data_IF_549299416320
#
_entry.id   IF_549299416320
#
_cell.length_a   1.000
_cell.length_b   1.000
_cell.length_c   1.000
_cell.angle_alpha   90.00
_cell.angle_beta   90.00
_cell.angle_gamma   90.00
#
_symmetry.space_group_name_H-M   'P 1'
#
loop_
_entity.id
_entity.type
_entity.pdbx_description
1 polymer ?
#
# COMPACT_ATOMS: atom_id res chain seq x y z
N UNK A 1 -9.26 16.64 8.95
CA UNK A 1 -8.86 16.18 7.82
C UNK A 1 -7.23 16.56 7.01
N UNK A 2 -6.45 16.02 7.98
CA UNK A 2 -5.09 16.62 7.62
C UNK A 2 -4.69 16.36 6.52
N UNK A 3 -3.65 16.75 5.77
CA UNK A 3 -3.01 16.13 4.29
C UNK A 3 -2.82 14.98 4.36
N UNK A 4 -1.89 14.43 5.56
CA UNK A 4 -1.55 12.94 5.77
C UNK A 4 -2.74 11.91 5.35
N UNK A 5 -4.30 12.37 5.99
CA UNK A 5 -4.99 11.84 5.58
C UNK A 5 -5.47 11.19 3.98
N UNK A 6 -5.24 11.96 3.25
CA UNK A 6 -5.08 11.45 1.72
C UNK A 6 -4.80 10.51 1.40
N UNK A 7 -3.53 10.03 2.45
CA UNK A 7 -2.95 8.62 2.03
C UNK A 7 -3.02 7.52 2.65
N UNK A 8 -3.77 7.93 3.35
CA UNK A 8 -4.29 6.29 4.36
C UNK A 8 -5.66 5.72 2.97
N UNK A 9 -4.78 4.80 3.21
CA UNK A 9 -5.51 3.51 2.43
C UNK A 9 -6.78 2.07 2.45
N UNK A 10 -6.82 2.97 4.27
CA UNK A 10 -7.69 1.71 5.07
C UNK A 10 -9.23 1.68 4.15
N UNK A 11 -9.17 0.14 4.25
CA UNK A 11 -10.49 -0.47 3.67
C UNK A 11 -10.11 -0.66 1.53
N UNK A 12 -9.23 -0.24 0.92
CA UNK A 12 -9.21 -0.75 0.02
C UNK A 12 -8.23 -1.44 -0.48
N UNK A 13 -8.26 -1.99 -1.23
CA UNK A 13 -7.79 -3.19 -2.55
C UNK A 13 -6.44 -3.18 -3.25
N UNK A 14 -5.73 -3.74 -3.06
CA UNK A 14 -4.30 -3.42 -3.68
C UNK A 14 -4.16 -4.55 -4.46
N UNK A 15 -3.40 -4.52 -6.18
CA UNK A 15 -2.83 -5.86 -6.48
C UNK A 15 -1.65 -5.24 -6.96
N UNK A 16 -0.65 -6.22 -6.55
CA UNK A 16 1.15 -5.68 -6.88
C UNK A 16 1.32 -6.76 -7.51
N UNK A 17 1.59 -6.85 -8.58
CA UNK A 17 2.52 -8.19 -9.78
C UNK A 17 4.07 -7.63 -9.32
N UNK A 18 4.59 -8.76 -9.48
CA UNK A 18 6.11 -9.67 -9.64
C UNK A 18 6.76 -8.78 -8.02
N UNK A 19 5.51 -9.10 -6.95
CA UNK A 19 5.73 -8.54 -5.47
C UNK A 19 7.34 -10.01 -4.74
N UNK A 20 7.78 -10.37 -5.44
CA UNK A 20 8.01 -11.65 -4.60
C UNK A 20 9.45 -11.01 -4.08
N UNK A 21 9.97 -10.19 -4.87
CA UNK A 21 11.25 -9.55 -4.65
C UNK A 21 10.99 -7.64 -4.88
N UNK A 22 12.77 -6.93 -4.59
CA UNK A 22 12.71 -5.47 -4.93
C UNK A 22 11.72 -4.96 -5.15
N UNK A 23 11.42 -3.98 -6.10
CA UNK A 23 10.20 -2.80 -5.68
C UNK A 23 8.81 -3.67 -5.61
N UNK A 24 8.74 -4.39 -6.20
CA UNK A 24 7.03 -5.07 -6.48
C UNK A 24 6.99 -5.59 -4.52
N UNK A 25 7.76 -6.35 -4.06
CA UNK A 25 8.05 -6.34 -2.62
C UNK A 25 7.83 -5.50 -1.58
N UNK A 26 8.65 -4.19 -1.94
CA UNK A 26 8.45 -3.04 -0.73
C UNK A 26 7.50 -2.09 -1.30
N UNK A 27 6.58 -2.38 -2.16
CA UNK A 27 5.57 -1.67 -2.76
C UNK A 27 4.23 -2.23 -2.08
N UNK A 28 4.47 -3.63 -2.07
CA UNK A 28 3.31 -4.35 -1.40
C UNK A 28 3.04 -4.12 0.27
N UNK A 29 4.38 -4.25 0.58
CA UNK A 29 4.75 -3.81 2.03
C UNK A 29 3.97 -2.15 2.42
N UNK A 30 4.31 -1.33 1.54
CA UNK A 30 4.14 -0.11 1.75
C UNK A 30 2.50 0.51 1.99
N UNK A 31 1.53 -0.43 0.58
CA UNK A 31 0.39 -0.64 0.89
C UNK A 31 -0.21 -0.66 1.35
N UNK A 32 -0.02 -1.96 2.40
CA UNK A 32 -0.34 -2.65 3.51
C UNK A 32 -0.22 -1.85 4.82
N UNK A 33 0.93 -1.28 5.18
CA UNK A 33 1.14 -0.48 5.91
C UNK A 33 0.51 0.50 6.48
N UNK A 34 0.08 1.31 4.60
CA UNK A 34 -1.03 2.62 5.06
C UNK A 34 -2.45 2.44 4.64
N UNK A 35 -2.77 0.69 4.79
CA UNK A 35 -4.12 -0.05 5.37
C UNK A 35 -5.12 -0.57 4.16
N UNK A 36 -4.13 -0.80 2.92
CA UNK A 36 -4.32 -1.64 2.20
C UNK A 36 -4.76 -3.26 2.31
N UNK A 37 -5.68 -3.73 1.81
CA UNK A 37 -6.22 -5.14 1.71
C UNK A 37 -5.61 -5.94 0.22
#
# INVERSE_FOLDING_TARGET
>A
MGTLDLFRLDGQRAFVTGASRGLGRSMALALADAGAD
#
